data_IF_998683188723
#
_entry.id   IF_998683188723
#
_cell.length_a   1.000
_cell.length_b   1.000
_cell.length_c   1.000
_cell.angle_alpha   90.00
_cell.angle_beta   90.00
_cell.angle_gamma   90.00
#
_symmetry.space_group_name_H-M   'P 1'
#
loop_
_entity.id
_entity.type
_entity.pdbx_description
1 polymer ?
#
# COMPACT_ATOMS: atom_id res chain seq x y z
N UNK A 1 33.87 5.86 -54.58
CA UNK A 1 33.05 6.40 -53.70
C UNK A 1 31.75 6.13 -53.65
N UNK A 2 30.81 5.74 -52.52
CA UNK A 2 29.85 5.24 -52.26
C UNK A 2 29.68 5.54 -51.06
N UNK A 3 28.38 6.28 -50.90
CA UNK A 3 27.79 6.06 -49.12
C UNK A 3 26.93 5.46 -48.81
N UNK A 4 26.18 5.33 -47.38
CA UNK A 4 25.11 5.07 -46.91
C UNK A 4 24.51 3.59 -47.39
N UNK A 5 23.79 2.90 -46.46
CA UNK A 5 22.86 3.59 -45.56
C UNK A 5 23.00 3.21 -44.00
N UNK A 6 23.10 3.05 -42.80
CA UNK A 6 23.26 2.28 -41.51
C UNK A 6 22.58 2.92 -40.70
N UNK A 7 21.41 2.46 -41.30
CA UNK A 7 20.26 2.38 -39.51
C UNK A 7 20.55 1.58 -38.59
N UNK A 8 21.21 2.76 -37.32
CA UNK A 8 21.29 2.35 -36.18
C UNK A 8 20.01 2.10 -35.63
N UNK A 9 19.19 1.10 -35.46
CA UNK A 9 18.43 1.13 -34.72
C UNK A 9 18.04 1.80 -33.20
N UNK A 10 17.29 2.52 -32.72
CA UNK A 10 17.26 3.27 -31.63
C UNK A 10 16.97 2.17 -30.41
N UNK A 11 18.33 2.13 -29.50
CA UNK A 11 18.21 1.59 -28.52
C UNK A 11 17.48 2.15 -27.39
N UNK A 12 15.76 1.83 -28.45
CA UNK A 12 14.92 2.26 -26.90
C UNK A 12 15.55 1.69 -25.45
N UNK A 13 15.54 2.69 -24.39
CA UNK A 13 16.54 2.16 -22.98
C UNK A 13 15.42 1.48 -22.13
N UNK A 14 14.98 0.06 -22.18
CA UNK A 14 14.18 -0.68 -21.55
C UNK A 14 14.82 -1.15 -20.41
N UNK A 15 13.93 0.01 -19.44
CA UNK A 15 14.35 0.24 -18.26
C UNK A 15 14.45 -1.35 -17.07
N UNK A 16 15.71 -1.77 -17.17
CA UNK A 16 15.82 -3.05 -16.36
C UNK A 16 14.61 -3.18 -15.07
N UNK A 17 13.70 -4.53 -14.91
CA UNK A 17 12.94 -4.57 -13.39
C UNK A 17 13.19 -3.91 -12.46
N UNK A 18 13.36 -2.64 -12.01
CA UNK A 18 13.27 -1.84 -10.74
C UNK A 18 12.56 -2.20 -9.81
N UNK A 19 12.65 -3.04 -8.78
CA UNK A 19 11.76 -3.93 -7.95
C UNK A 19 10.76 -2.47 -7.27
N UNK A 20 10.08 -2.84 -6.86
CA UNK A 20 8.72 -1.88 -6.31
C UNK A 20 8.43 -2.39 -4.83
N UNK A 21 8.26 -1.13 -4.27
CA UNK A 21 8.32 -1.44 -2.37
C UNK A 21 6.40 -1.57 -2.36
N UNK A 22 6.44 -2.68 -2.05
CA UNK A 22 5.07 -3.50 -2.06
C UNK A 22 5.04 -3.62 -0.29
N UNK A 23 3.87 -2.93 0.01
CA UNK A 23 3.81 -2.94 1.51
C UNK A 23 2.66 -3.52 2.27
N UNK A 24 3.10 -5.05 3.07
CA UNK A 24 2.08 -6.07 3.90
C UNK A 24 1.77 -5.64 5.40
N UNK A 25 0.13 -5.46 5.25
CA UNK A 25 -0.22 -5.34 6.81
C UNK A 25 -0.82 -6.35 7.17
N UNK A 26 -0.94 -6.94 9.10
CA UNK A 26 -1.67 -7.66 9.89
C UNK A 26 -1.88 -6.69 10.73
N UNK A 27 -3.32 -6.68 10.94
CA UNK A 27 -4.07 -5.77 12.62
C UNK A 27 -4.87 -6.64 13.42
N UNK A 28 -4.70 -7.67 13.21
CA UNK A 28 -5.75 -8.75 13.79
C UNK A 28 -4.64 -9.44 15.35
N UNK A 29 -3.93 -8.44 15.55
CA UNK A 29 -2.86 -9.15 16.91
C UNK A 29 -2.08 -10.38 16.22
N UNK A 30 -1.51 -10.68 17.57
CA UNK A 30 -0.46 -11.47 17.93
C UNK A 30 0.60 -11.32 18.44
N UNK A 31 1.11 -11.90 18.98
CA UNK A 31 2.71 -11.59 19.68
C UNK A 31 3.72 -11.73 18.63
N UNK A 32 3.95 -13.08 17.77
CA UNK A 32 4.88 -13.13 16.40
C UNK A 32 4.13 -12.99 15.16
N UNK A 33 4.13 -12.19 14.59
CA UNK A 33 3.97 -12.26 13.20
C UNK A 33 4.55 -11.84 12.21
N UNK A 34 4.42 -12.84 10.75
CA UNK A 34 5.52 -12.64 9.63
C UNK A 34 4.45 -12.80 9.03
N UNK A 35 5.13 -12.76 7.58
CA UNK A 35 4.59 -12.87 6.13
C UNK A 35 5.61 -14.19 5.67
N UNK A 36 4.81 -14.88 4.85
CA UNK A 36 5.55 -15.82 3.76
C UNK A 36 4.67 -16.01 2.95
N UNK A 37 5.53 -15.91 1.30
CA UNK A 37 5.28 -16.21 0.44
C UNK A 37 6.01 -16.63 -1.12
N UNK A 38 5.55 -16.47 -2.16
CA UNK A 38 6.01 -17.33 -3.25
C UNK A 38 7.18 -16.08 -4.19
N UNK A 39 7.98 -14.92 -3.16
CA UNK A 39 8.73 -14.28 -3.30
C UNK A 39 9.79 -14.85 -3.89
N UNK A 40 10.53 -13.82 -4.69
CA UNK A 40 11.96 -13.75 -5.14
C UNK A 40 13.52 -13.82 -4.65
N UNK A 41 14.39 -14.08 -5.03
CA UNK A 41 15.50 -13.87 -4.32
C UNK A 41 16.37 -12.58 -4.39
N UNK A 42 16.73 -11.78 -3.22
CA UNK A 42 17.23 -12.92 -2.18
C UNK A 42 16.18 -13.43 -1.18
N UNK A 43 15.15 -13.01 -1.30
CA UNK A 43 14.03 -13.51 0.15
C UNK A 43 13.78 -15.46 -0.70
N UNK A 44 13.74 -15.97 0.39
CA UNK A 44 13.67 -17.37 0.23
C UNK A 44 12.29 -17.69 -0.10
N UNK A 45 11.67 -18.30 -0.91
CA UNK A 45 10.27 -18.76 -1.10
C UNK A 45 10.07 -19.47 -0.30
N UNK A 46 8.30 -19.04 0.64
CA UNK A 46 7.81 -19.47 2.19
C UNK A 46 8.95 -19.68 3.16
N UNK A 47 9.47 -18.89 3.36
CA UNK A 47 10.77 -18.44 4.67
C UNK A 47 9.78 -17.84 5.24
N UNK A 48 9.28 -17.53 6.00
CA UNK A 48 9.00 -16.57 7.34
C UNK A 48 9.72 -15.30 7.50
N UNK A 49 9.17 -13.85 7.40
CA UNK A 49 9.54 -12.95 7.27
C UNK A 49 8.76 -11.76 8.50
N UNK A 50 9.84 -11.52 9.87
CA UNK A 50 9.19 -11.16 10.63
C UNK A 50 8.49 -9.55 10.26
N UNK A 51 7.54 -9.46 10.81
CA UNK A 51 6.50 -8.15 10.58
C UNK A 51 6.66 -7.46 11.49
N UNK A 52 7.51 -6.23 11.99
CA UNK A 52 7.61 -5.15 13.33
C UNK A 52 5.90 -4.75 13.43
N UNK A 53 5.44 -4.34 14.49
CA UNK A 53 4.54 -4.04 14.99
C UNK A 53 4.77 -2.25 15.79
N UNK A 54 3.62 -1.66 15.00
CA UNK A 54 4.17 -0.46 14.75
C UNK A 54 3.04 0.32 15.94
N UNK A 55 3.28 1.62 16.19
CA UNK A 55 2.66 1.94 17.32
C UNK A 55 0.82 2.00 17.53
N UNK A 56 0.47 1.58 16.29
CA UNK A 56 -1.23 1.56 16.52
C UNK A 56 -1.81 -0.01 16.66
N UNK A 57 -0.53 -0.76 16.86
CA UNK A 57 -0.50 -2.36 17.22
C UNK A 57 -1.17 -2.73 15.57
N UNK A 58 -0.82 -2.18 14.46
CA UNK A 58 -0.58 -2.87 13.13
C UNK A 58 0.94 -3.58 12.81
N UNK A 59 1.00 -4.83 12.41
CA UNK A 59 2.25 -5.37 12.03
C UNK A 59 2.54 -5.28 10.55
N UNK A 60 3.59 -4.42 9.69
CA UNK A 60 4.02 -4.08 8.45
C UNK A 60 5.37 -4.43 8.42
N UNK A 61 5.74 -4.51 6.90
CA UNK A 61 6.31 -4.41 6.70
C UNK A 61 6.59 -4.46 5.18
N UNK A 62 8.02 -4.19 4.56
CA UNK A 62 7.87 -3.63 2.69
C UNK A 62 8.77 -4.14 2.06
N UNK A 63 8.17 -4.88 1.52
CA UNK A 63 8.60 -5.87 0.38
C UNK A 63 9.48 -5.39 -0.80
N UNK A 64 10.56 -5.47 -1.64
CA UNK A 64 11.03 -5.00 -2.40
C UNK A 64 10.86 -6.02 -3.75
N UNK A 65 9.48 -6.07 -4.86
CA UNK A 65 9.08 -7.31 -5.15
C UNK A 65 9.57 -6.84 -6.80
N UNK A 66 9.37 -8.09 -7.63
CA UNK A 66 9.42 -7.23 -9.37
C UNK A 66 8.15 -7.04 -9.60
N UNK A 67 8.29 -5.69 -10.88
CA UNK A 67 7.01 -5.31 -11.12
C UNK A 67 6.66 -6.55 -12.57
N UNK A 68 4.91 -6.43 -12.93
CA UNK A 68 4.68 -7.30 -13.82
C UNK A 68 4.42 -8.93 -13.38
N UNK A 69 4.52 -9.05 -12.20
CA UNK A 69 4.36 -10.45 -11.60
C UNK A 69 3.41 -10.29 -10.68
N UNK A 70 2.79 -11.50 -10.71
CA UNK A 70 2.14 -12.28 -9.63
C UNK A 70 2.82 -12.96 -8.73
N UNK A 71 2.74 -13.02 -7.28
CA UNK A 71 2.63 -13.65 -5.94
C UNK A 71 1.62 -14.23 -5.44
N UNK A 72 2.12 -15.15 -4.48
CA UNK A 72 1.14 -15.79 -3.60
C UNK A 72 1.56 -16.00 -1.63
N UNK A 73 1.42 -15.12 -1.11
CA UNK A 73 1.74 -14.95 0.01
C UNK A 73 0.20 -15.87 1.44
N UNK A 74 0.81 -15.40 2.51
CA UNK A 74 0.67 -15.75 3.54
C UNK A 74 0.60 -15.46 5.04
N UNK A 75 -0.15 -15.03 6.12
CA UNK A 75 0.60 -15.01 7.67
C UNK A 75 0.93 -16.20 7.82
N UNK A 76 1.75 -15.85 9.25
CA UNK A 76 2.32 -16.58 10.31
C UNK A 76 2.35 -16.27 11.58
N UNK A 77 1.41 -16.60 12.36
CA UNK A 77 0.80 -15.41 13.43
C UNK A 77 0.75 -16.73 14.78
N UNK A 78 2.11 -16.85 15.67
CA UNK A 78 2.25 -17.38 16.91
C UNK A 78 2.31 -19.28 16.38
N UNK A 79 3.33 -19.36 15.35
CA UNK A 79 3.58 -20.30 14.54
C UNK A 79 2.25 -20.89 13.76
N UNK A 80 1.34 -20.49 13.87
CA UNK A 80 -0.07 -20.96 12.74
C UNK A 80 -0.20 -19.86 11.54
N UNK A 81 0.37 -21.03 10.33
CA UNK A 81 -0.39 -20.27 8.87
C UNK A 81 -1.73 -19.63 8.66
N UNK A 82 -1.79 -18.26 8.83
CA UNK A 82 -3.31 -18.22 8.50
C UNK A 82 -3.79 -16.68 7.57
N UNK A 83 -4.61 -16.88 7.34
CA UNK A 83 -5.35 -15.80 6.41
C UNK A 83 -5.78 -14.56 6.76
N UNK A 84 -5.68 -13.23 6.51
CA UNK A 84 -6.79 -12.50 6.52
C UNK A 84 -8.23 -12.30 6.23
N UNK A 85 -9.39 -12.32 6.20
CA UNK A 85 -10.53 -12.43 6.68
C UNK A 85 -10.97 -10.76 5.52
N UNK A 86 -9.98 -10.25 6.03
CA UNK A 86 -10.34 -8.78 4.99
C UNK A 86 -9.52 -8.79 3.81
N UNK A 87 -8.87 -10.18 3.13
CA UNK A 87 -8.18 -10.05 2.05
C UNK A 87 -8.79 -11.48 1.28
N UNK A 88 -8.99 -10.96 -0.40
CA UNK A 88 -9.59 -11.78 -1.18
C UNK A 88 -8.15 -12.81 -1.03
N UNK A 89 -8.90 -14.84 -1.24
CA UNK A 89 -7.37 -15.72 -1.35
C UNK A 89 -8.00 -16.63 -2.37
N UNK A 90 -6.97 -17.34 -3.03
CA UNK A 90 -7.24 -18.23 -4.10
C UNK A 90 -6.97 -19.97 -3.66
N UNK A 91 -7.38 -20.77 -4.32
CA UNK A 91 -6.51 -22.16 -3.61
C UNK A 91 -5.81 -22.46 -5.14
N UNK A 92 -4.83 -23.30 -4.59
CA UNK A 92 -3.73 -23.77 -5.32
C UNK A 92 -3.66 -24.97 -5.54
N UNK A 93 -3.07 -25.51 -6.52
CA UNK A 93 -3.01 -26.53 -7.04
C UNK A 93 -2.74 -27.79 -6.66
N UNK A 94 -2.74 -27.51 -4.97
CA UNK A 94 -2.28 -28.72 -4.27
C UNK A 94 -3.41 -28.99 -2.75
N UNK A 95 -4.53 -27.43 -3.28
CA UNK A 95 -5.69 -27.36 -2.10
C UNK A 95 -5.14 -26.42 -1.54
N UNK A 96 -4.12 -25.74 -1.02
CA UNK A 96 -4.04 -24.75 0.11
C UNK A 96 -4.60 -23.45 -0.73
N UNK A 97 -4.96 -22.94 0.67
CA UNK A 97 -5.49 -21.30 0.55
C UNK A 97 -4.58 -20.54 0.91
N UNK A 98 -4.03 -19.39 0.03
CA UNK A 98 -3.30 -18.39 0.20
C UNK A 98 -3.81 -16.98 -0.92
N UNK A 99 -3.23 -16.10 0.26
CA UNK A 99 -3.51 -14.66 -0.61
C UNK A 99 -2.82 -14.73 -2.06
N UNK A 100 -3.36 -14.00 -2.97
CA UNK A 100 -2.55 -13.19 -4.15
C UNK A 100 -2.47 -12.17 -4.38
N UNK A 101 -1.17 -11.53 -4.81
CA UNK A 101 -0.99 -9.88 -4.85
C UNK A 101 0.07 -9.83 -6.80
N UNK A 102 -0.82 -8.97 -7.57
CA UNK A 102 0.09 -8.84 -8.56
C UNK A 102 0.99 -7.59 -8.42
N UNK A 103 2.08 -7.05 -8.65
CA UNK A 103 3.41 -6.15 -8.32
C UNK A 103 3.10 -5.55 -9.60
N UNK A 104 2.27 -4.25 -9.75
CA UNK A 104 2.12 -3.38 -10.75
C UNK A 104 3.84 -2.28 -11.23
N UNK A 105 4.11 -2.07 -12.19
CA UNK A 105 5.29 -1.29 -12.54
C UNK A 105 4.59 0.27 -11.68
N UNK A 106 6.16 0.55 -10.85
CA UNK A 106 5.84 1.98 -10.24
C UNK A 106 5.68 3.29 -11.78
N UNK A 107 4.29 3.97 -12.29
CA UNK A 107 4.04 5.28 -13.39
C UNK A 107 5.68 5.44 -13.31
N UNK A 108 5.49 5.82 -14.97
CA UNK A 108 6.77 6.87 -15.12
C UNK A 108 5.90 8.30 -14.43
N UNK A 109 6.75 8.98 -13.73
CA UNK A 109 6.68 10.59 -13.67
C UNK A 109 6.51 11.07 -14.88
N UNK A 110 5.49 11.96 -15.52
CA UNK A 110 5.62 12.35 -16.41
C UNK A 110 5.85 13.85 -15.98
N UNK A 111 6.85 14.20 -15.77
CA UNK A 111 7.72 15.30 -16.05
C UNK A 111 7.88 15.85 -17.67
N UNK A 112 6.74 16.46 -17.80
CA UNK A 112 6.89 17.01 -19.24
C UNK A 112 6.45 18.50 -18.66
N UNK A 113 6.72 18.93 -18.12
CA UNK A 113 6.94 21.08 -17.55
C UNK A 113 7.00 21.31 -16.21
N UNK A 114 7.99 20.89 -15.56
CA UNK A 114 8.54 21.87 -14.20
C UNK A 114 9.26 23.09 -14.29
N UNK A 115 8.73 23.58 -15.90
CA UNK A 115 9.79 24.62 -16.10
C UNK A 115 9.84 26.16 -15.24
N UNK A 116 9.71 26.20 -14.31
CA UNK A 116 10.05 27.39 -13.75
C UNK A 116 11.00 28.21 -13.78
N UNK A 117 10.34 29.37 -15.02
CA UNK A 117 11.24 30.55 -15.77
C UNK A 117 11.35 31.23 -14.41
N UNK A 118 12.78 31.26 -13.62
CA UNK A 118 12.90 32.40 -13.03
C UNK A 118 12.64 34.11 -12.90
N UNK A 119 11.71 34.11 -13.60
CA UNK A 119 11.72 35.79 -13.23
C UNK A 119 11.93 36.82 -12.43
N UNK A 120 12.68 36.94 -11.48
CA UNK A 120 12.67 37.21 -10.52
C UNK A 120 12.63 38.77 -10.52
N UNK A 121 11.41 39.09 -10.72
CA UNK A 121 10.36 40.45 -10.51
C UNK A 121 10.90 41.32 -9.16
N UNK A 122 11.66 41.76 -8.77
CA UNK A 122 11.50 42.75 -7.14
C UNK A 122 11.06 43.50 -7.72
N UNK A 123 9.37 43.29 -7.21
CA UNK A 123 8.38 44.66 -6.94
C UNK A 123 8.82 45.62 -5.62
N UNK A 124 9.05 46.95 -5.98
CA UNK A 124 9.30 47.60 -4.47
C UNK A 124 7.96 47.86 -3.07
N UNK A 125 8.77 47.57 -1.74
CA UNK A 125 8.00 47.73 -0.76
C UNK A 125 7.35 48.83 -1.16
N UNK A 126 6.35 48.94 -0.98
CA UNK A 126 5.58 50.55 0.08
C UNK A 126 4.61 49.90 1.24
N UNK A 127 4.73 51.04 2.20
CA UNK A 127 3.88 50.25 3.19
C UNK A 127 2.25 50.97 3.54
N UNK A 128 1.72 50.44 3.81
CA UNK A 128 0.52 51.40 4.89
C UNK A 128 0.07 50.32 5.63
N UNK A 129 -0.62 50.63 7.48
CA UNK A 129 -0.55 49.61 7.96
C UNK A 129 -2.22 49.85 8.33
N UNK A 130 -2.95 48.86 9.13
CA UNK A 130 -3.92 49.59 9.60
C UNK A 130 -4.44 47.60 10.84
N UNK A 131 -4.78 48.12 12.04
CA UNK A 131 -5.04 47.20 12.69
C UNK A 131 -6.26 46.62 12.92
N UNK A 132 -6.50 45.69 13.15
CA UNK A 132 -7.58 45.21 14.63
C UNK A 132 -7.58 43.48 15.34
N UNK A 133 -7.89 43.46 16.17
CA UNK A 133 -7.39 42.20 16.52
C UNK A 133 -8.87 41.66 18.04
N UNK A 134 -9.42 40.54 18.13
CA UNK A 134 -10.20 40.07 19.32
C UNK A 134 -11.53 40.57 18.77
N UNK A 135 -12.41 38.87 18.83
CA UNK A 135 -12.36 37.92 19.62
C UNK A 135 -13.58 37.52 20.53
N UNK A 136 -13.61 35.76 20.54
CA UNK A 136 -13.46 35.17 21.68
C UNK A 136 -15.38 34.96 21.95
N UNK A 137 -16.11 34.27 21.29
CA UNK A 137 -16.53 32.83 22.29
C UNK A 137 -17.79 32.69 23.74
N UNK A 138 -18.27 31.47 23.48
CA UNK A 138 -19.51 30.96 24.62
C UNK A 138 -20.85 31.25 24.29
N UNK A 139 -21.69 30.49 24.26
CA UNK A 139 -21.85 29.22 25.17
C UNK A 139 -23.38 28.81 24.98
N UNK A 140 -23.23 27.72 26.01
CA UNK A 140 -24.53 26.94 26.78
C UNK A 140 -25.76 26.38 25.32
N UNK A 141 -26.95 25.52 25.53
CA UNK A 141 -26.96 24.45 26.97
C UNK A 141 -28.43 23.42 26.31
N UNK A 142 -28.99 22.73 26.90
CA UNK A 142 -29.03 21.71 27.98
C UNK A 142 -28.24 20.22 27.54
N UNK A 143 -27.95 18.60 28.11
CA UNK A 143 -28.48 18.11 29.06
C UNK A 143 -30.35 17.85 29.42
N UNK A 144 -29.96 16.23 29.14
CA UNK A 144 -31.21 15.47 30.02
C UNK A 144 -30.76 13.99 29.90
N UNK A 145 -31.44 13.33 30.22
CA UNK A 145 -30.79 11.76 31.21
C UNK A 145 -31.41 10.44 30.39
N UNK A 146 -30.95 9.77 31.13
CA UNK A 146 -31.10 8.17 31.64
C UNK A 146 -31.97 7.63 30.66
N UNK A 147 -32.11 5.89 30.48
CA UNK A 147 -30.96 4.94 30.86
C UNK A 147 -31.54 3.48 30.24
N UNK A 148 -30.78 2.48 30.38
CA UNK A 148 -30.70 1.21 30.11
C UNK A 148 -30.72 1.37 27.84
N UNK A 149 -30.38 -0.01 27.68
CA UNK A 149 -31.04 -1.58 27.22
C UNK A 149 -29.91 -2.56 26.58
N UNK A 150 -30.20 -3.53 27.26
CA UNK A 150 -29.54 -4.86 27.15
C UNK A 150 -29.82 -5.02 25.34
N UNK A 151 -29.03 -5.84 24.63
CA UNK A 151 -29.58 -6.44 23.55
C UNK A 151 -28.11 -7.35 23.00
N UNK A 152 -28.11 -8.91 22.73
CA UNK A 152 -27.03 -9.20 22.75
C UNK A 152 -27.60 -10.70 21.18
N UNK A 153 -27.10 -10.82 19.95
CA UNK A 153 -27.48 -11.45 19.25
C UNK A 153 -25.88 -11.35 18.13
N UNK A 154 -25.19 -12.50 18.24
CA UNK A 154 -24.73 -12.90 16.64
C UNK A 154 -25.18 -13.08 15.88
N UNK A 155 -24.68 -12.69 14.52
CA UNK A 155 -25.63 -13.01 12.97
C UNK A 155 -24.35 -13.48 12.10
N UNK A 156 -24.01 -14.54 11.52
CA UNK A 156 -23.92 -14.78 10.07
C UNK A 156 -22.47 -14.48 9.27
N UNK A 157 -22.08 -15.24 9.54
CA UNK A 157 -20.06 -15.49 8.68
C UNK A 157 -21.19 -15.82 6.95
N UNK A 158 -21.19 -14.30 6.26
CA UNK A 158 -21.68 -14.48 4.54
C UNK A 158 -20.31 -14.65 3.56
N UNK A 159 -19.92 -15.77 3.58
CA UNK A 159 -18.77 -16.26 3.16
C UNK A 159 -18.97 -16.31 1.24
N UNK A 160 -18.55 -14.79 0.76
CA UNK A 160 -18.71 -14.66 -0.56
C UNK A 160 -17.43 -15.29 -1.38
N UNK A 161 -17.90 -16.16 -1.87
CA UNK A 161 -16.64 -17.05 -2.92
C UNK A 161 -16.83 -16.45 -4.33
N UNK A 162 -15.92 -15.67 -4.52
CA UNK A 162 -15.68 -15.08 -5.38
C UNK A 162 -14.53 -16.23 -6.07
N UNK A 163 -14.58 -16.43 -7.39
CA UNK A 163 -14.02 -17.52 -7.75
C UNK A 163 -12.48 -16.49 -8.57
N UNK A 164 -11.41 -16.77 -8.28
CA UNK A 164 -10.57 -16.59 -8.70
C UNK A 164 -10.14 -17.86 -9.97
N UNK A 165 -9.96 -17.57 -11.30
CA UNK A 165 -10.14 -18.23 -12.71
C UNK A 165 -8.45 -18.58 -12.90
N UNK A 166 -8.24 -19.91 -12.98
CA UNK A 166 -6.96 -19.93 -13.54
C UNK A 166 -7.27 -20.34 -14.78
N UNK A 167 -5.90 -19.92 -15.59
CA UNK A 167 -6.06 -20.04 -16.96
C UNK A 167 -4.71 -20.68 -17.49
#
# INVERSE_FOLDING_TARGET
MTKDNSYQTAHEKVQSPTHVPTSFKWSQGGDHVSIAGSFDPPIQSWTPIEMPKNSNNVHEVTLNLLPNKKYFFKFVVDDKWVLDPTLESCLDEIGNYNHEICVEPLKPCLDEGCHLNSEVRVEPLKSSASETFIGKDRGLKDTVVEEEHVAVEEHEENNSKSKCNIL
#
